data_IF_713024640078
#
_entry.id   IF_713024640078
#
_cell.length_a   1.000
_cell.length_b   1.000
_cell.length_c   1.000
_cell.angle_alpha   90.00
_cell.angle_beta   90.00
_cell.angle_gamma   90.00
#
_symmetry.space_group_name_H-M   'P 1'
#
loop_
_entity.id
_entity.type
_entity.pdbx_description
1 polymer ?
#
# COMPACT_ATOMS: atom_id res chain seq x y z
N UNK A 1 -8.76 -9.95 31.62
CA UNK A 1 -8.68 -8.47 30.75
C UNK A 1 -7.30 -7.85 30.00
N UNK A 2 -7.89 -8.48 28.63
CA UNK A 2 -6.26 -8.09 27.77
C UNK A 2 -5.55 -6.86 27.47
N UNK A 3 -5.42 -6.19 27.93
CA UNK A 3 -4.69 -4.73 27.93
C UNK A 3 -4.11 -4.65 26.56
N UNK A 4 -4.77 -4.38 25.79
CA UNK A 4 -4.66 -4.04 24.34
C UNK A 4 -2.97 -2.80 24.58
N UNK A 5 -1.85 -2.82 23.98
CA UNK A 5 -1.18 -2.53 24.66
C UNK A 5 -0.85 -0.95 23.64
N UNK A 6 -0.63 0.06 24.24
CA UNK A 6 -0.68 1.28 24.17
C UNK A 6 -0.06 1.46 22.69
N UNK A 7 -0.28 2.03 21.61
CA UNK A 7 0.79 2.27 20.32
C UNK A 7 1.68 3.01 20.85
N UNK A 8 2.93 3.27 20.67
CA UNK A 8 4.13 3.58 20.40
C UNK A 8 3.90 5.71 20.13
N UNK A 9 3.72 5.85 21.18
CA UNK A 9 3.73 7.53 21.01
C UNK A 9 4.48 7.85 19.78
N UNK A 10 5.76 7.49 19.77
CA UNK A 10 6.79 7.83 18.55
C UNK A 10 6.29 7.40 17.57
N UNK A 11 5.44 6.29 17.04
CA UNK A 11 4.78 5.87 15.90
C UNK A 11 3.52 6.41 14.98
N UNK A 12 3.22 7.50 16.29
CA UNK A 12 1.79 8.06 15.97
C UNK A 12 1.31 8.56 14.86
N UNK A 13 2.23 9.09 14.17
CA UNK A 13 1.99 9.99 12.73
C UNK A 13 1.66 8.64 12.17
N UNK A 14 2.31 7.52 12.26
CA UNK A 14 2.37 6.81 11.05
C UNK A 14 1.03 5.75 10.86
N UNK A 15 -0.26 6.24 12.50
CA UNK A 15 -1.21 5.70 11.99
C UNK A 15 -2.19 5.49 10.86
N UNK A 16 -2.07 7.32 10.02
CA UNK A 16 -2.60 7.90 8.72
C UNK A 16 -2.50 6.89 7.81
N UNK A 17 -1.24 5.77 7.70
CA UNK A 17 -0.82 4.80 6.95
C UNK A 17 -1.92 3.47 7.22
N UNK A 18 -2.35 3.29 8.40
CA UNK A 18 -3.50 1.74 8.35
C UNK A 18 -4.18 1.67 7.79
N UNK A 19 -4.63 1.03 7.17
CA UNK A 19 -5.80 0.44 6.33
C UNK A 19 -5.15 -0.65 4.82
N UNK A 20 -5.91 -0.19 3.46
CA UNK A 20 -6.19 -0.65 2.01
C UNK A 20 -5.50 0.70 1.55
N UNK A 21 -4.99 0.43 0.75
CA UNK A 21 -4.37 1.37 -0.08
C UNK A 21 -4.28 0.58 -1.87
N UNK A 22 -5.05 1.58 -2.91
CA UNK A 22 -4.41 1.24 -4.34
C UNK A 22 -3.84 2.39 -4.78
N UNK A 23 -2.45 2.17 -5.55
CA UNK A 23 -1.66 3.16 -5.69
C UNK A 23 -1.56 3.07 -7.10
N UNK A 24 -1.89 4.33 -7.86
CA UNK A 24 -1.27 4.35 -8.95
C UNK A 24 0.58 4.62 -9.12
N UNK A 25 0.86 4.22 -9.91
CA UNK A 25 1.91 4.69 -10.23
C UNK A 25 1.97 5.15 -12.16
N UNK A 26 2.41 6.29 -12.02
CA UNK A 26 2.57 7.05 -13.34
C UNK A 26 3.61 7.48 -13.71
N UNK A 27 4.21 8.57 -14.65
CA UNK A 27 5.25 8.81 -15.29
C UNK A 27 7.12 8.63 -14.36
N UNK A 28 6.73 7.18 -14.17
CA UNK A 28 8.18 7.35 -13.96
C UNK A 28 8.72 5.77 -15.03
N UNK A 29 10.34 6.51 -14.99
CA UNK A 29 11.13 6.00 -16.15
C UNK A 29 10.89 4.51 -16.47
N UNK A 30 11.05 3.63 -15.90
CA UNK A 30 10.95 2.41 -16.01
C UNK A 30 9.83 1.68 -16.11
N UNK A 31 8.70 2.72 -16.56
CA UNK A 31 7.22 2.52 -17.52
C UNK A 31 7.47 2.11 -19.40
N UNK A 32 7.37 1.76 -19.70
CA UNK A 32 7.50 1.69 -21.34
C UNK A 32 7.16 2.40 -21.88
N UNK A 33 6.38 3.39 -21.48
CA UNK A 33 6.34 4.91 -22.27
C UNK A 33 5.59 5.99 -21.46
N UNK A 34 5.41 7.62 -21.52
CA UNK A 34 5.01 8.41 -20.80
C UNK A 34 3.62 8.08 -20.14
N UNK A 35 2.91 7.43 -20.85
CA UNK A 35 1.37 7.09 -20.77
C UNK A 35 1.26 6.26 -19.83
N UNK A 36 2.04 5.32 -19.76
CA UNK A 36 2.33 4.15 -18.93
C UNK A 36 1.65 4.53 -17.51
N UNK A 37 0.52 3.83 -17.23
CA UNK A 37 -0.25 3.35 -15.77
C UNK A 37 0.38 1.77 -14.94
N UNK A 38 0.94 1.66 -13.82
CA UNK A 38 0.60 0.34 -12.76
C UNK A 38 0.14 0.98 -11.81
N UNK A 39 -0.93 0.07 -11.61
CA UNK A 39 -1.64 -0.23 -10.29
C UNK A 39 -1.15 -1.01 -9.31
N UNK A 40 -0.95 -1.05 -8.01
CA UNK A 40 -0.99 -1.98 -7.43
C UNK A 40 -2.04 -2.05 -5.84
N UNK A 41 -1.81 -2.69 -5.08
CA UNK A 41 -2.71 -2.90 -3.87
C UNK A 41 -1.50 -2.99 -2.55
N UNK A 42 -1.96 -2.21 -1.61
CA UNK A 42 -0.92 -2.41 -0.53
C UNK A 42 -1.94 -2.13 0.52
N UNK A 43 -1.58 -3.26 1.69
CA UNK A 43 -2.28 -3.10 3.25
C UNK A 43 -1.35 -2.67 4.21
N UNK A 44 -1.70 -2.21 4.99
CA UNK A 44 -0.39 -1.63 6.29
C UNK A 44 -1.38 -1.99 7.63
N UNK A 45 -0.80 -2.58 8.48
CA UNK A 45 -1.67 -2.68 9.63
C UNK A 45 -0.69 -2.80 10.74
N UNK A 46 -1.20 -3.01 12.13
CA UNK A 46 -0.12 -2.71 13.40
C UNK A 46 -0.03 -4.32 13.84
N UNK A 47 0.78 -4.48 14.21
CA UNK A 47 1.49 -5.83 14.37
C UNK A 47 1.89 -5.41 15.93
N UNK A 48 1.31 -5.82 16.82
CA UNK A 48 1.08 -5.66 18.42
C UNK A 48 0.98 -4.34 18.99
N UNK A 49 0.29 -3.21 18.01
CA UNK A 49 0.51 -2.12 18.41
C UNK A 49 2.08 -1.52 18.40
N UNK A 50 3.24 -2.18 17.83
CA UNK A 50 4.73 -1.69 17.73
C UNK A 50 5.42 -1.70 16.74
N UNK A 51 5.25 -2.43 15.89
CA UNK A 51 5.01 -2.09 14.62
C UNK A 51 4.33 -2.13 13.39
N UNK A 52 4.35 -1.60 12.48
CA UNK A 52 3.51 -1.02 10.89
C UNK A 52 3.96 -1.78 9.65
N UNK A 53 3.33 -3.32 9.90
CA UNK A 53 3.23 -3.95 8.85
C UNK A 53 2.91 -3.66 7.26
N UNK A 54 3.53 -3.78 6.40
CA UNK A 54 3.19 -3.25 5.33
C UNK A 54 3.02 -4.40 4.14
N UNK A 55 2.08 -4.93 3.31
CA UNK A 55 2.50 -5.84 2.41
C UNK A 55 1.88 -5.24 0.77
N UNK A 56 2.58 -5.47 0.22
CA UNK A 56 2.31 -5.28 -1.13
C UNK A 56 1.90 -6.21 -2.18
N UNK A 57 0.88 -6.36 -3.64
CA UNK A 57 0.22 -7.17 -4.23
C UNK A 57 0.80 -6.55 -5.05
N UNK A 58 0.77 -7.72 -6.26
CA UNK A 58 0.95 -7.79 -7.58
C UNK A 58 0.88 -6.60 -8.30
N UNK A 59 1.69 -5.74 -8.61
CA UNK A 59 1.25 -4.49 -9.85
C UNK A 59 0.73 -4.96 -11.13
N UNK A 60 -0.26 -4.43 -11.36
CA UNK A 60 -0.96 -5.01 -12.65
C UNK A 60 -0.69 -3.71 -13.56
N UNK A 61 -0.53 -3.66 -14.81
CA UNK A 61 -0.43 -2.38 -15.50
C UNK A 61 -1.66 -2.45 -16.42
N UNK A 62 -2.39 -1.09 -16.78
CA UNK A 62 -3.49 -0.94 -17.02
C UNK A 62 -4.00 -1.47 -18.47
N UNK A 63 -2.79 -1.75 -19.48
CA UNK A 63 -3.18 -2.61 -20.15
C UNK A 63 -3.22 -4.00 -20.13
N UNK A 64 -2.92 -4.93 -19.52
CA UNK A 64 -3.39 -6.40 -19.15
C UNK A 64 -4.95 -5.82 -18.45
N UNK A 65 -5.70 -4.85 -17.88
CA UNK A 65 -7.02 -5.10 -16.94
C UNK A 65 -7.77 -4.85 -18.31
N UNK A 66 -7.60 -3.66 -19.44
CA UNK A 66 -8.50 -4.00 -20.49
C UNK A 66 -8.65 -5.43 -21.70
N UNK A 67 -7.88 -6.31 -21.26
CA UNK A 67 -8.41 -7.53 -22.34
C UNK A 67 -9.04 -8.14 -21.71
N UNK A 68 -9.52 -8.44 -20.72
CA UNK A 68 -10.47 -9.46 -20.28
C UNK A 68 -12.12 -8.26 -19.75
N UNK A 69 -12.66 -7.92 -20.05
CA UNK A 69 -14.04 -6.91 -20.09
C UNK A 69 -14.77 -7.56 -21.68
#
# INVERSE_FOLDING_TARGET
MSIAPKPNPALAELAVLEGEWVIELSNAKFLPGSNSRAQGRVSAEWLDNSALVMRQWQWRRQGDLDHRA
#
